data_IF_428387148355
#
_entry.id   IF_428387148355
#
_cell.length_a   1.000
_cell.length_b   1.000
_cell.length_c   1.000
_cell.angle_alpha   90.00
_cell.angle_beta   90.00
_cell.angle_gamma   90.00
#
_symmetry.space_group_name_H-M   'P 1'
#
loop_
_entity.id
_entity.type
_entity.pdbx_description
1 polymer ?
#
# COMPACT_ATOMS: atom_id res chain seq x y z
N UNK A 1 -36.06 -5.25 -4.05
CA UNK A 1 -35.26 -4.95 -4.67
C UNK A 1 -34.27 -4.55 -4.01
N UNK A 2 -33.21 -4.77 -3.00
CA UNK A 2 -32.23 -4.60 -2.02
C UNK A 2 -31.51 -4.04 -2.84
N UNK A 3 -31.17 -3.02 -2.90
CA UNK A 3 -30.01 -1.98 -3.15
C UNK A 3 -29.08 -2.45 -2.02
N UNK A 4 -28.33 -3.24 -2.45
CA UNK A 4 -27.11 -3.69 -1.77
C UNK A 4 -26.03 -2.69 -1.88
N UNK A 5 -26.15 -1.47 -1.47
CA UNK A 5 -25.08 -0.69 -1.44
C UNK A 5 -24.03 -0.84 -1.03
N UNK A 6 -22.66 -0.95 -1.95
CA UNK A 6 -21.12 -1.49 -1.60
C UNK A 6 -20.80 -0.08 -0.83
N UNK A 7 -21.24 -0.77 1.04
CA UNK A 7 -20.35 0.10 1.53
C UNK A 7 -19.20 -0.07 1.78
N UNK A 8 -18.25 0.79 1.48
CA UNK A 8 -16.95 1.00 1.09
C UNK A 8 -16.73 0.17 2.73
N UNK A 9 -15.25 -0.83 3.10
CA UNK A 9 -14.85 -1.42 3.81
C UNK A 9 -14.41 -0.89 5.09
N UNK A 10 -14.91 -0.88 6.36
CA UNK A 10 -14.50 0.06 7.49
C UNK A 10 -13.25 -0.02 7.13
N UNK A 11 -12.84 1.21 7.53
CA UNK A 11 -11.49 2.01 7.53
C UNK A 11 -10.25 1.03 8.03
N UNK A 12 -10.60 0.24 9.44
CA UNK A 12 -9.83 -0.55 10.11
C UNK A 12 -9.51 -1.82 9.76
N UNK A 13 -10.44 -2.16 8.17
CA UNK A 13 -10.44 -3.40 7.74
C UNK A 13 -9.43 -3.38 7.36
N UNK A 14 -9.43 -2.14 6.23
CA UNK A 14 -8.08 -1.40 4.78
C UNK A 14 -7.34 -1.32 5.98
N UNK A 15 -7.34 -0.63 6.64
CA UNK A 15 -5.49 -0.33 7.49
C UNK A 15 -5.40 -1.37 7.58
N UNK A 16 -5.74 -3.02 8.15
CA UNK A 16 -5.42 -4.07 8.85
C UNK A 16 -4.69 -4.96 7.67
N UNK A 17 -5.58 -4.56 6.48
CA UNK A 17 -5.39 -5.38 5.22
C UNK A 17 -3.84 -4.75 4.60
N UNK A 18 -3.95 -3.44 4.65
CA UNK A 18 -2.50 -2.80 4.61
C UNK A 18 -1.20 -3.35 5.18
N UNK A 19 -1.39 -3.02 6.48
CA UNK A 19 -0.98 -3.62 7.63
C UNK A 19 -0.09 -4.65 7.05
N UNK A 20 -1.15 -5.75 6.91
CA UNK A 20 -0.64 -7.30 6.60
C UNK A 20 0.49 -7.79 5.41
N UNK A 21 -0.76 -6.75 4.20
CA UNK A 21 0.07 -6.85 2.58
C UNK A 21 1.72 -6.50 3.29
N UNK A 22 2.10 -5.04 3.80
CA UNK A 22 3.08 -4.15 4.14
C UNK A 22 4.15 -5.38 4.75
N UNK A 23 3.56 -6.15 6.01
CA UNK A 23 4.60 -6.81 6.66
C UNK A 23 5.04 -8.03 6.28
N UNK A 24 4.38 -8.74 5.40
CA UNK A 24 4.44 -9.53 4.35
C UNK A 24 5.64 -9.51 3.38
N UNK A 25 5.32 -8.21 2.74
CA UNK A 25 6.64 -7.68 1.83
C UNK A 25 7.96 -7.42 2.55
N UNK A 26 7.69 -7.09 4.15
CA UNK A 26 9.01 -7.02 4.79
C UNK A 26 9.68 -7.68 5.08
N UNK A 27 9.08 -9.32 5.17
CA UNK A 27 9.40 -10.85 5.19
C UNK A 27 10.00 -10.94 4.22
N UNK A 28 8.92 -11.32 3.25
CA UNK A 28 9.71 -11.77 1.60
C UNK A 28 10.94 -11.09 0.98
N UNK A 29 11.26 -9.60 1.43
CA UNK A 29 11.91 -9.23 1.00
C UNK A 29 13.11 -9.19 1.67
N UNK A 30 13.20 -9.83 3.20
CA UNK A 30 14.33 -10.31 4.56
C UNK A 30 14.43 -11.64 3.43
N UNK A 31 13.77 -12.26 3.41
CA UNK A 31 14.38 -14.06 3.30
C UNK A 31 14.80 -13.67 1.83
N UNK A 32 14.65 -13.06 0.71
CA UNK A 32 14.97 -12.88 -0.30
C UNK A 32 16.28 -12.19 -0.65
N UNK A 33 16.38 -11.57 0.33
CA UNK A 33 17.92 -10.60 0.19
C UNK A 33 18.62 -10.99 1.34
N UNK A 34 18.62 -12.17 1.76
CA UNK A 34 19.25 -11.99 3.56
C UNK A 34 21.02 -12.72 3.25
N UNK A 35 20.64 -13.70 1.96
CA UNK A 35 22.32 -14.24 1.75
C UNK A 35 22.78 -13.62 0.29
N UNK A 36 22.40 -12.46 -0.28
CA UNK A 36 22.88 -12.45 -1.48
C UNK A 36 24.08 -10.49 -1.17
N UNK A 37 24.79 -10.75 -0.43
CA UNK A 37 25.80 -9.43 -0.52
C UNK A 37 25.77 -8.28 -1.47
N UNK A 38 25.38 -7.41 -1.37
CA UNK A 38 25.33 -6.02 -1.63
C UNK A 38 25.22 -5.08 -0.88
N UNK A 39 25.78 -4.10 -0.20
CA UNK A 39 25.40 -3.44 0.80
C UNK A 39 23.93 -2.20 0.41
N UNK A 40 23.66 -2.10 -0.71
CA UNK A 40 22.36 -1.58 -1.46
C UNK A 40 21.18 -2.40 -1.37
N UNK A 41 21.13 -3.18 -1.05
CA UNK A 41 20.16 -4.66 -0.26
C UNK A 41 19.87 -4.63 1.24
N UNK A 42 20.64 -3.93 2.31
CA UNK A 42 20.50 -3.84 3.75
C UNK A 42 19.79 -2.54 4.06
N UNK A 43 19.96 -1.80 2.95
CA UNK A 43 19.14 -0.07 2.58
C UNK A 43 18.02 -0.46 2.34
N UNK A 44 17.79 -1.59 1.82
CA UNK A 44 16.61 -1.51 1.51
C UNK A 44 15.30 -2.30 2.61
N UNK A 45 15.87 -3.37 2.70
CA UNK A 45 15.12 -4.12 3.99
C UNK A 45 14.86 -2.91 4.97
N UNK A 46 15.40 -2.00 5.68
CA UNK A 46 15.88 -1.08 6.59
C UNK A 46 14.59 0.06 6.27
N UNK A 47 14.84 0.60 4.98
CA UNK A 47 13.73 1.26 4.45
C UNK A 47 12.21 0.54 4.42
N UNK A 48 12.73 -0.16 4.02
CA UNK A 48 10.79 -1.18 4.35
C UNK A 48 10.19 -1.21 5.59
N UNK A 49 11.39 -1.44 6.45
CA UNK A 49 10.99 -1.92 8.05
C UNK A 49 10.58 -0.26 8.58
N UNK A 50 11.21 0.83 8.24
CA UNK A 50 11.05 2.36 8.62
C UNK A 50 10.03 2.92 8.07
N UNK A 51 9.38 2.67 6.86
CA UNK A 51 7.97 2.36 6.49
C UNK A 51 6.96 2.35 6.67
N UNK A 52 6.98 1.19 7.37
CA UNK A 52 6.05 -0.18 7.84
C UNK A 52 5.77 0.94 9.58
N UNK A 53 7.17 1.31 10.05
CA UNK A 53 6.53 1.73 10.91
C UNK A 53 6.11 3.24 11.26
N UNK A 54 6.85 3.82 10.43
CA UNK A 54 5.85 5.35 9.91
C UNK A 54 4.51 5.03 9.72
N UNK A 55 3.93 3.73 8.57
CA UNK A 55 2.99 3.51 8.26
C UNK A 55 1.68 2.92 9.72
N UNK A 56 2.18 2.60 10.52
CA UNK A 56 1.68 2.05 12.10
C UNK A 56 1.17 3.10 12.94
N UNK A 57 2.70 4.09 13.09
CA UNK A 57 2.05 5.20 13.45
C UNK A 57 1.27 5.85 12.78
N UNK A 58 1.18 6.55 11.42
CA UNK A 58 0.28 7.38 11.19
C UNK A 58 -0.73 6.84 11.34
N UNK A 59 -1.01 5.28 11.12
CA UNK A 59 -2.62 5.06 10.63
C UNK A 59 -2.77 4.62 12.24
N UNK A 60 -2.12 4.71 13.58
CA UNK A 60 -2.51 4.65 14.55
C UNK A 60 -2.77 5.89 15.07
N UNK A 61 -2.21 6.85 15.10
CA UNK A 61 -2.61 8.21 15.15
C UNK A 61 -3.90 8.74 14.61
N UNK A 62 -3.87 8.16 13.22
CA UNK A 62 -5.86 8.47 12.60
C UNK A 62 -7.06 7.46 13.23
N UNK A 63 -6.38 6.58 14.50
CA UNK A 63 -7.64 5.95 14.88
C UNK A 63 -7.84 4.50 14.11
N UNK A 64 -7.06 4.83 12.90
CA UNK A 64 -7.42 3.64 11.80
C UNK A 64 -7.30 2.67 12.14
N UNK A 65 -6.92 1.65 13.38
CA UNK A 65 -6.82 0.40 13.59
C UNK A 65 -8.18 0.31 14.85
N UNK A 66 -8.73 1.42 14.95
CA UNK A 66 -10.24 1.18 15.90
C UNK A 66 -11.33 0.66 15.54
N UNK A 67 -11.95 0.14 15.53
CA UNK A 67 -13.24 -0.29 15.45
C UNK A 67 -14.34 0.80 15.10
N UNK A 68 -14.90 0.93 14.49
CA UNK A 68 -15.80 2.82 13.86
C UNK A 68 -16.82 2.94 15.01
N UNK A 69 -16.95 2.21 15.82
CA UNK A 69 -17.99 2.26 17.39
C UNK A 69 -16.83 2.95 18.42
N UNK A 70 -15.53 3.32 18.38
CA UNK A 70 -14.60 3.24 19.20
C UNK A 70 -14.71 4.95 19.38
N UNK A 71 -14.69 5.62 20.39
CA UNK A 71 -14.30 7.00 20.55
C UNK A 71 -13.15 7.38 20.00
N UNK A 72 -11.66 6.47 20.04
CA UNK A 72 -10.53 6.33 19.45
C UNK A 72 -10.72 6.40 17.91
N UNK A 73 -11.84 5.83 17.32
CA UNK A 73 -11.53 5.65 16.08
C UNK A 73 -11.98 7.01 14.91
N UNK A 74 -11.51 7.14 13.49
CA UNK A 74 -11.88 8.46 12.61
C UNK A 74 -12.86 8.64 12.36
N UNK A 75 -13.78 7.78 13.37
CA UNK A 75 -15.68 8.44 12.97
C UNK A 75 -15.78 9.82 13.91
N UNK A 76 -14.71 9.36 15.31
CA UNK A 76 -15.41 10.71 15.87
C UNK A 76 -13.93 11.80 16.10
N UNK A 77 -13.18 11.70 15.34
CA UNK A 77 -11.72 12.80 15.72
C UNK A 77 -11.77 13.89 14.44
N UNK A 78 -12.25 13.40 13.55
CA UNK A 78 -12.18 14.59 12.36
C UNK A 78 -13.35 15.85 12.69
N UNK A 79 -12.76 16.78 13.08
CA UNK A 79 -13.62 18.47 13.02
C UNK A 79 -13.86 18.87 11.95
N UNK A 80 -13.16 18.40 10.50
CA UNK A 80 -13.75 18.67 9.11
C UNK A 80 -14.01 17.56 8.70
N UNK A 81 -15.40 17.17 8.90
CA UNK A 81 -16.01 16.15 7.84
C UNK A 81 -15.52 14.97 7.19
N UNK A 82 -16.87 14.72 5.87
CA UNK A 82 -16.95 13.91 5.23
C UNK A 82 -15.45 13.53 4.12
N UNK A 83 -15.36 15.08 4.14
CA UNK A 83 -14.06 15.01 2.42
C UNK A 83 -12.60 14.12 2.76
N UNK A 84 -11.92 14.58 4.17
CA UNK A 84 -10.74 14.71 4.65
C UNK A 84 -11.01 12.89 5.01
N UNK A 85 -12.00 12.09 5.27
CA UNK A 85 -11.86 10.88 5.36
C UNK A 85 -12.16 10.38 4.00
N UNK A 86 -12.99 10.79 3.01
CA UNK A 86 -12.60 9.94 1.43
C UNK A 86 -11.37 10.31 0.76
N UNK A 87 -10.38 11.27 1.25
CA UNK A 87 -8.97 11.46 0.79
C UNK A 87 -8.02 10.70 1.33
N UNK A 88 -8.09 10.28 2.94
CA UNK A 88 -7.41 9.01 3.34
C UNK A 88 -7.97 7.80 3.29
N UNK A 89 -8.88 7.47 2.80
CA UNK A 89 -9.33 5.94 1.88
C UNK A 89 -8.64 5.96 0.91
N UNK A 90 -9.17 6.90 0.23
CA UNK A 90 -8.31 6.73 -1.26
C UNK A 90 -7.04 6.45 -0.95
N UNK A 91 -6.54 7.33 -0.55
CA UNK A 91 -4.81 6.93 -0.02
C UNK A 91 -4.34 5.99 0.32
N UNK A 92 -4.90 5.53 1.51
CA UNK A 92 -5.41 3.77 1.78
C UNK A 92 -5.07 2.55 1.04
N UNK A 93 -6.03 2.81 0.06
CA UNK A 93 -6.10 2.00 -0.91
C UNK A 93 -5.48 1.80 -2.05
N UNK A 94 -5.14 3.23 -2.57
CA UNK A 94 -3.59 3.59 -3.84
C UNK A 94 -2.35 2.65 -2.88
N UNK A 95 -2.20 2.72 -1.34
CA UNK A 95 -0.90 2.31 -0.78
C UNK A 95 -1.00 0.94 -0.60
N UNK A 96 -2.60 0.44 -0.47
CA UNK A 96 -2.71 -0.98 -0.80
C UNK A 96 -2.22 -1.78 -2.12
N UNK A 97 -3.01 -1.27 -2.77
CA UNK A 97 -2.99 -1.37 -4.39
C UNK A 97 -1.10 -1.44 -4.75
N UNK A 98 -0.48 -0.39 -4.56
CA UNK A 98 1.43 -0.62 -4.44
C UNK A 98 1.71 -1.64 -3.70
N UNK A 99 1.43 -2.08 -2.35
CA UNK A 99 1.90 -2.48 -1.96
C UNK A 99 1.85 -4.30 -2.60
N UNK A 100 0.29 -4.42 -2.69
CA UNK A 100 0.30 -5.42 -2.96
C UNK A 100 1.41 -6.00 -4.23
N UNK A 101 1.21 -4.75 -5.31
CA UNK A 101 1.59 -5.05 -7.15
C UNK A 101 3.10 -5.58 -6.66
N UNK A 102 4.10 -4.64 -5.55
CA UNK A 102 5.30 -4.91 -5.32
C UNK A 102 5.60 -6.78 -4.35
N UNK A 103 4.90 -7.13 -3.82
CA UNK A 103 4.59 -8.31 -2.98
C UNK A 103 4.32 -9.16 -3.98
N UNK A 104 3.76 -9.26 -5.37
CA UNK A 104 3.55 -9.95 -6.11
C UNK A 104 4.83 -9.93 -6.80
N UNK A 105 5.68 -8.90 -7.28
CA UNK A 105 6.62 -8.72 -7.85
C UNK A 105 8.13 -9.21 -7.24
N UNK A 106 7.80 -9.13 -5.75
CA UNK A 106 8.99 -9.77 -5.28
C UNK A 106 8.80 -11.24 -4.86
N UNK A 107 7.40 -11.33 -4.75
CA UNK A 107 7.32 -13.35 -4.86
C UNK A 107 6.88 -14.19 -5.64
N UNK A 108 7.46 -13.44 -6.93
CA UNK A 108 7.43 -13.49 -8.34
C UNK A 108 5.81 -13.96 -9.08
N UNK A 109 5.19 -13.60 -8.77
CA UNK A 109 3.78 -13.56 -8.97
C UNK A 109 3.46 -13.11 -10.04
N UNK A 110 4.13 -11.86 -9.89
CA UNK A 110 3.75 -10.51 -11.23
C UNK A 110 5.54 -10.33 -11.88
N UNK A 111 5.69 -9.78 -13.09
CA UNK A 111 6.69 -9.66 -13.61
C UNK A 111 6.65 -7.89 -13.55
N UNK A 112 8.67 -7.84 -12.90
CA UNK A 112 8.55 -6.06 -12.48
C UNK A 112 8.31 -5.69 -14.28
N UNK A 113 6.94 -4.96 -14.36
CA UNK A 113 7.11 -4.07 -15.77
C UNK A 113 7.78 -2.46 -15.90
N UNK A 114 8.46 -2.23 -15.24
CA UNK A 114 9.98 -1.51 -15.23
C UNK A 114 11.24 -2.35 -15.56
N UNK A 115 10.96 -3.65 -15.81
CA UNK A 115 12.25 -4.20 -16.21
C UNK A 115 11.85 -4.05 -17.78
N UNK A 116 12.80 -3.11 -18.31
CA UNK A 116 13.44 -3.27 -20.34
C UNK A 116 13.92 -4.41 -20.50
N UNK A 117 14.76 -5.24 -19.61
CA UNK A 117 15.91 -6.20 -20.24
C UNK A 117 15.18 -7.67 -20.31
N UNK A 118 14.03 -7.73 -19.53
CA UNK A 118 14.06 -9.11 -19.54
C UNK A 118 12.93 -9.97 -20.43
N UNK A 119 11.85 -8.97 -21.43
CA UNK A 119 10.94 -9.54 -22.84
C UNK A 119 11.32 -8.94 -23.67
N UNK A 120 12.79 -8.66 -24.42
CA UNK A 120 12.97 -8.44 -25.70
C UNK A 120 12.41 -7.58 -26.75
N UNK A 121 10.91 -6.94 -26.22
CA UNK A 121 10.01 -6.52 -26.82
C UNK A 121 10.20 -4.93 -26.48
N UNK A 122 10.82 -3.93 -26.96
CA UNK A 122 10.48 -2.63 -26.32
C UNK A 122 9.05 -2.33 -26.41
N UNK A 123 8.45 -2.01 -25.05
CA UNK A 123 7.03 -1.56 -24.98
C UNK A 123 6.76 0.21 -25.24
N UNK A 124 6.89 0.39 -26.30
CA UNK A 124 6.91 1.79 -26.59
C UNK A 124 5.42 2.05 -26.38
N UNK A 125 5.47 2.86 -25.17
CA UNK A 125 4.25 3.75 -24.68
C UNK A 125 4.55 4.96 -25.36
N UNK A 126 2.59 5.36 -26.67
CA UNK A 126 3.32 6.46 -27.33
C UNK A 126 3.10 7.43 -26.07
N UNK A 127 4.01 8.90 -25.72
CA UNK A 127 2.85 9.79 -25.19
C UNK A 127 2.22 10.84 -26.20
N UNK A 128 0.91 10.17 -26.26
CA UNK A 128 0.07 11.33 -26.48
C UNK A 128 0.15 12.29 -26.91
N UNK A 129 0.64 12.90 -27.63
CA UNK A 129 0.94 14.40 -27.90
C UNK A 129 -0.12 15.14 -27.92
N UNK A 130 -0.55 16.00 -26.86
CA UNK A 130 -1.72 17.13 -27.05
C UNK A 130 -1.50 18.10 -27.99
N UNK A 131 -2.23 17.71 -28.94
CA UNK A 131 -2.13 18.31 -30.55
C UNK A 131 -3.20 19.59 -30.23
N UNK A 132 -2.78 20.91 -29.97
CA UNK A 132 -3.41 21.76 -30.08
C UNK A 132 -4.81 22.39 -29.59
#
# INVERSE_FOLDING_TARGET
MEESSMSSPPLHVIASGINKIISSLVTEAKEKYFSRSIQSKHSLVETLEDELGRFRVWSGNLGAFHESTSMSSLKHRPRDGPKMKAGIIAGLERLGDVAQRVNEIITGKRPNAFDPILDGVPRYIPRTRFTT
#
